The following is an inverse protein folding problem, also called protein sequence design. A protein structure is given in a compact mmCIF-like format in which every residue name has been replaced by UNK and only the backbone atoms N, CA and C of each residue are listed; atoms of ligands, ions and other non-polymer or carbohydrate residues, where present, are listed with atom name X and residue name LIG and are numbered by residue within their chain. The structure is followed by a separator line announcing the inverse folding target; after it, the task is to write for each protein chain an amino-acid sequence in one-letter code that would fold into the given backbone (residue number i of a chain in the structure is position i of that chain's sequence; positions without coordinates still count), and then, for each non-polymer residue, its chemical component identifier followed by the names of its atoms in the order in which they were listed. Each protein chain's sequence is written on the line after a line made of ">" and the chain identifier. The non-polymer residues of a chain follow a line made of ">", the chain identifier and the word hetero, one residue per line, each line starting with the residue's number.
data_IF_512781729798
#
_entry.id   IF_512781729798
#
_cell.length_a   1.000
_cell.length_b   1.000
_cell.length_c   1.000
_cell.angle_alpha   90.00
_cell.angle_beta   90.00
_cell.angle_gamma   90.00
#
_symmetry.space_group_name_H-M   'P 1'
#
loop_
_entity.id
_entity.type
_entity.pdbx_description
1 polymer ?
#
# COMPACT_ATOMS: atom_id res chain seq x y z
N UNK A 1 55.53 -29.34 -11.21
CA UNK A 1 54.68 -28.55 -10.31
C UNK A 1 53.50 -28.49 -10.97
N UNK A 2 52.60 -30.11 -11.03
CA UNK A 2 51.21 -30.36 -11.60
C UNK A 2 50.25 -29.80 -11.30
N UNK A 3 49.24 -28.53 -11.14
CA UNK A 3 48.24 -28.30 -10.64
C UNK A 3 47.24 -28.54 -11.59
N UNK A 4 46.37 -29.26 -11.23
CA UNK A 4 44.88 -30.11 -11.70
C UNK A 4 45.24 -30.37 -13.35
N UNK A 5 45.87 -31.54 -13.26
CA UNK A 5 45.32 -32.41 -14.94
C UNK A 5 44.55 -33.07 -14.91
N UNK A 6 43.56 -32.07 -14.98
CA UNK A 6 41.93 -32.27 -15.54
C UNK A 6 42.11 -32.23 -17.49
N UNK A 7 42.48 -33.32 -17.62
CA UNK A 7 42.22 -33.83 -19.49
C UNK A 7 41.07 -33.85 -19.46
N UNK A 8 40.89 -32.31 -19.98
CA UNK A 8 39.11 -31.97 -20.86
C UNK A 8 38.99 -32.31 -22.34
N UNK A 9 38.84 -33.93 -22.25
CA UNK A 9 38.18 -34.20 -23.78
C UNK A 9 37.15 -32.98 -24.56
N UNK A 10 37.75 -33.57 -25.20
CA UNK A 10 36.51 -32.28 -26.36
C UNK A 10 35.50 -32.26 -26.02
N UNK A 11 34.99 -33.48 -25.47
CA UNK A 11 33.35 -33.17 -25.05
C UNK A 11 33.40 -32.89 -23.72
N UNK A 12 33.90 -32.67 -22.80
CA UNK A 12 34.35 -32.16 -21.32
C UNK A 12 33.95 -30.02 -21.60
N UNK A 13 34.70 -30.03 -22.80
CA UNK A 13 34.80 -28.29 -23.32
C UNK A 13 33.41 -27.86 -23.67
N UNK A 14 32.38 -28.79 -24.73
CA UNK A 14 31.40 -28.30 -24.98
C UNK A 14 30.41 -28.41 -23.79
N UNK A 15 30.41 -29.65 -22.77
CA UNK A 15 29.67 -29.59 -21.53
C UNK A 15 29.46 -28.15 -20.65
N UNK A 16 30.66 -28.13 -20.43
CA UNK A 16 30.88 -26.65 -19.63
C UNK A 16 30.55 -25.27 -20.72
N UNK A 17 30.64 -25.26 -21.96
CA UNK A 17 30.44 -24.43 -22.76
C UNK A 17 28.80 -24.08 -22.82
N UNK A 18 28.31 -24.90 -23.12
CA UNK A 18 26.82 -25.21 -22.69
C UNK A 18 26.14 -24.72 -21.65
N UNK A 19 26.95 -25.75 -20.43
CA UNK A 19 26.30 -25.39 -19.32
C UNK A 19 26.65 -23.92 -18.60
N UNK A 20 27.57 -23.02 -19.42
CA UNK A 20 28.03 -21.36 -19.36
C UNK A 20 26.76 -20.64 -19.79
N UNK A 21 26.84 -20.99 -21.15
CA UNK A 21 25.47 -20.27 -22.16
C UNK A 21 24.25 -20.23 -20.99
N UNK A 22 24.09 -21.70 -20.68
CA UNK A 22 22.38 -21.94 -19.80
C UNK A 22 22.84 -21.15 -18.37
N UNK A 23 23.50 -21.02 -18.04
CA UNK A 23 23.67 -19.77 -16.45
C UNK A 23 23.69 -18.76 -17.06
N UNK A 24 24.64 -18.19 -17.86
CA UNK A 24 23.97 -16.82 -18.75
C UNK A 24 22.75 -16.47 -18.75
N UNK A 25 22.15 -17.46 -19.65
CA UNK A 25 20.92 -17.05 -20.34
C UNK A 25 19.98 -17.02 -19.00
N UNK A 26 19.86 -17.80 -17.99
CA UNK A 26 18.88 -17.70 -16.89
C UNK A 26 19.26 -16.50 -15.62
N UNK A 27 20.51 -16.36 -15.51
CA UNK A 27 20.66 -15.07 -15.08
C UNK A 27 20.57 -13.74 -15.60
N UNK A 28 20.32 -13.33 -17.19
CA UNK A 28 19.70 -12.56 -18.01
C UNK A 28 18.42 -12.07 -17.80
N UNK A 29 17.78 -13.38 -17.90
CA UNK A 29 16.33 -13.70 -18.01
C UNK A 29 16.10 -13.45 -16.80
N UNK A 30 16.25 -13.75 -15.44
CA UNK A 30 16.09 -13.33 -14.01
C UNK A 30 15.94 -12.05 -13.80
N UNK A 31 16.86 -11.61 -14.69
CA UNK A 31 17.74 -10.02 -14.48
C UNK A 31 16.36 -8.98 -15.20
N UNK A 32 16.13 -9.35 -16.77
CA UNK A 32 14.94 -8.69 -17.22
C UNK A 32 13.70 -9.21 -16.45
N UNK A 33 12.95 -10.23 -16.25
CA UNK A 33 11.42 -10.38 -15.34
C UNK A 33 11.81 -9.00 -14.10
N UNK A 34 13.16 -9.10 -13.19
CA UNK A 34 13.08 -8.77 -12.36
C UNK A 34 12.86 -6.56 -12.68
N UNK A 35 13.46 -6.60 -13.79
CA UNK A 35 13.91 -5.23 -14.14
C UNK A 35 11.85 -4.76 -14.37
N UNK A 36 11.24 -5.62 -15.14
CA UNK A 36 10.25 -5.39 -15.61
C UNK A 36 9.13 -5.34 -14.30
N UNK A 37 9.65 -6.21 -13.46
CA UNK A 37 8.80 -6.47 -12.32
C UNK A 37 8.63 -4.91 -11.20
N UNK A 38 9.57 -4.45 -11.35
CA UNK A 38 9.98 -3.00 -10.70
C UNK A 38 9.36 -2.07 -11.86
N UNK A 39 9.84 -2.03 -12.99
CA UNK A 39 9.21 -1.11 -13.72
C UNK A 39 7.61 -0.58 -13.55
N UNK A 40 6.68 -2.08 -13.65
CA UNK A 40 5.58 -1.80 -12.93
C UNK A 40 5.17 -1.91 -12.06
N UNK A 41 5.73 -2.16 -10.99
CA UNK A 41 5.23 -1.47 -9.66
C UNK A 41 5.72 0.06 -9.71
N UNK A 42 7.22 0.55 -10.30
CA UNK A 42 7.14 1.80 -10.49
C UNK A 42 5.44 2.57 -10.53
N UNK A 43 5.41 2.09 -11.89
CA UNK A 43 4.33 2.86 -13.02
C UNK A 43 2.96 2.63 -12.08
N UNK A 44 2.60 1.93 -11.40
CA UNK A 44 1.40 1.36 -10.23
C UNK A 44 1.78 2.69 -9.55
N UNK A 45 2.84 2.50 -8.41
CA UNK A 45 3.24 3.69 -7.54
C UNK A 45 2.55 5.02 -7.71
N UNK A 46 2.92 5.24 -9.15
CA UNK A 46 2.77 6.85 -9.44
C UNK A 46 1.32 7.53 -10.10
N UNK A 47 0.99 5.79 -10.38
CA UNK A 47 -0.75 6.01 -10.92
C UNK A 47 -1.46 6.39 -9.06
N UNK A 48 -1.22 5.08 -8.08
CA UNK A 48 -1.93 5.04 -7.06
C UNK A 48 -1.84 6.33 -6.49
N UNK A 49 -0.77 6.76 -6.25
CA UNK A 49 -0.44 8.27 -5.34
C UNK A 49 -1.15 8.96 -5.99
N UNK A 50 -0.89 9.31 -7.50
CA UNK A 50 -1.78 10.42 -8.06
C UNK A 50 -3.24 10.68 -8.24
N UNK A 51 -3.86 9.01 -8.00
CA UNK A 51 -4.97 8.82 -7.92
C UNK A 51 -5.41 9.31 -6.62
N UNK A 52 -4.53 9.14 -5.31
CA UNK A 52 -5.34 9.62 -4.03
C UNK A 52 -5.35 10.75 -4.04
N UNK A 53 -4.14 11.45 -4.39
CA UNK A 53 -3.68 12.88 -4.54
C UNK A 53 -5.13 13.34 -4.79
N UNK A 54 -5.37 13.52 -6.20
CA UNK A 54 -6.36 14.08 -6.95
C UNK A 54 -7.46 13.96 -6.55
N UNK A 55 -7.99 12.57 -5.42
CA UNK A 55 -9.25 12.45 -5.26
C UNK A 55 -9.72 13.17 -3.56
N UNK A 56 -8.18 13.34 -2.89
CA UNK A 56 -8.23 13.85 -1.73
C UNK A 56 -7.80 15.72 -1.53
N UNK A 57 -8.11 15.89 -3.46
CA UNK A 57 -7.50 17.53 -3.11
C UNK A 57 -8.74 18.36 -2.27
N UNK A 58 -8.43 19.36 -1.30
CA UNK A 58 -8.71 20.16 -0.47
C UNK A 58 -8.56 19.46 0.76
N UNK A 59 -8.76 18.23 0.94
CA UNK A 59 -8.63 17.02 2.22
C UNK A 59 -7.00 17.00 2.60
N UNK A 60 -6.34 16.47 1.88
CA UNK A 60 -4.61 15.96 1.85
C UNK A 60 -3.86 16.49 0.69
N UNK A 61 -2.60 16.92 0.92
CA UNK A 61 -1.98 17.06 2.38
C UNK A 61 -2.40 18.04 3.09
N UNK A 62 -2.92 19.02 2.57
CA UNK A 62 -3.21 20.82 3.16
C UNK A 62 -4.68 20.61 3.69
N UNK A 63 -5.19 20.52 4.45
CA UNK A 63 -6.65 20.70 4.78
C UNK A 63 -7.57 22.31 4.32
N UNK A 64 -7.23 22.54 3.21
CA UNK A 64 -7.82 23.82 2.94
C UNK A 64 -9.63 23.83 2.62
N UNK A 65 -9.75 22.88 2.27
CA UNK A 65 -11.69 22.91 2.05
C UNK A 65 -11.99 21.63 2.72
N UNK A 66 -11.38 21.36 4.29
CA UNK A 66 -12.25 20.67 5.49
C UNK A 66 -13.91 21.21 5.02
N UNK A 67 -15.08 20.05 5.52
CA UNK A 67 -16.00 20.62 6.00
C UNK A 67 -16.29 22.02 6.68
N UNK A 68 -17.03 22.62 6.75
CA UNK A 68 -17.27 23.79 8.52
C UNK A 68 -18.53 22.59 9.11
N UNK A 69 -19.30 21.93 8.36
CA UNK A 69 -20.45 21.15 8.88
C UNK A 69 -19.34 19.79 9.24
N UNK A 70 -18.75 19.32 10.05
CA UNK A 70 -18.09 18.30 10.77
C UNK A 70 -18.88 17.00 10.26
N UNK A 71 -20.06 16.95 9.95
CA UNK A 71 -20.70 15.45 9.39
C UNK A 71 -20.60 14.53 7.63
N UNK A 72 -20.36 16.21 7.14
CA UNK A 72 -20.18 16.51 5.90
C UNK A 72 -19.00 15.60 5.53
N UNK A 73 -17.98 15.66 6.14
CA UNK A 73 -16.71 15.00 5.81
C UNK A 73 -16.89 13.07 5.51
N UNK A 74 -18.35 12.69 6.45
CA UNK A 74 -19.07 11.34 5.86
C UNK A 74 -19.19 11.33 4.46
N UNK A 75 -20.34 12.48 4.09
CA UNK A 75 -20.68 12.01 2.47
C UNK A 75 -19.43 12.64 1.32
N UNK A 76 -18.38 13.59 1.75
CA UNK A 76 -17.43 13.61 0.81
C UNK A 76 -16.37 12.89 0.58
N UNK A 77 -16.24 11.64 2.09
CA UNK A 77 -15.23 10.72 1.25
C UNK A 77 -16.20 9.26 0.74
N UNK A 78 -17.65 8.92 1.22
CA UNK A 78 -17.80 8.51 0.62
C UNK A 78 -18.02 8.62 -0.85
N UNK A 79 -18.62 9.42 -1.34
CA UNK A 79 -18.43 10.25 -2.62
C UNK A 79 -17.67 9.56 -3.61
N UNK A 80 -16.19 9.70 -2.78
CA UNK A 80 -14.77 9.51 -3.25
C UNK A 80 -14.92 8.25 -3.15
N UNK A 81 -15.50 6.98 -2.78
CA UNK A 81 -15.05 5.82 -2.05
C UNK A 81 -14.89 5.08 -3.60
N UNK A 82 -15.35 5.12 -4.37
CA UNK A 82 -15.57 4.01 -5.83
C UNK A 82 -14.10 4.39 -6.12
N UNK A 83 -13.92 5.55 -6.54
CA UNK A 83 -12.49 5.57 -6.68
C UNK A 83 -11.53 4.94 -5.65
N UNK A 84 -11.28 5.80 -4.90
CA UNK A 84 -10.22 5.06 -4.06
C UNK A 84 -10.05 3.80 -4.12
N UNK A 85 -11.58 2.96 -4.04
CA UNK A 85 -11.89 1.46 -3.71
C UNK A 85 -10.90 1.13 -5.01
N UNK A 86 -11.20 1.67 -6.01
CA UNK A 86 -10.54 0.58 -7.60
C UNK A 86 -9.02 1.04 -7.42
N UNK A 87 -8.87 2.47 -7.04
CA UNK A 87 -7.41 2.57 -6.77
C UNK A 87 -6.80 1.43 -6.02
N UNK A 88 -7.03 1.04 -4.72
CA UNK A 88 -6.47 0.98 -3.98
C UNK A 88 -6.19 -1.12 -4.68
N UNK A 89 -7.41 -1.46 -5.09
CA UNK A 89 -7.28 -3.17 -5.39
C UNK A 89 -6.86 -3.19 -6.43
N UNK A 90 -6.25 -1.62 -7.50
CA UNK A 90 -5.59 -2.24 -8.81
C UNK A 90 -3.81 -2.22 -8.16
N UNK A 91 -3.57 -1.33 -7.16
CA UNK A 91 -2.25 -1.32 -7.09
C UNK A 91 -1.75 -2.54 -5.88
N UNK A 92 -2.79 -3.00 -4.73
CA UNK A 92 -2.61 -4.37 -4.21
C UNK A 92 -2.19 -5.28 -4.98
N UNK A 93 -2.61 -5.71 -6.45
CA UNK A 93 -2.24 -6.51 -6.86
C UNK A 93 -0.59 -6.53 -7.54
N UNK A 94 0.19 -5.47 -7.38
CA UNK A 94 1.29 -5.34 -8.07
C UNK A 94 2.23 -5.25 -6.39
N UNK A 95 1.31 -5.27 -4.72
CA UNK A 95 2.31 -5.65 -3.57
C UNK A 95 3.18 -7.07 -3.53
N UNK A 96 4.13 -7.33 -2.90
CA UNK A 96 4.20 -8.35 -2.61
C UNK A 96 3.35 -9.25 -1.77
N UNK A 97 2.94 -10.07 -1.85
CA UNK A 97 1.76 -11.22 -0.93
C UNK A 97 2.42 -10.80 0.84
N UNK A 98 3.18 -10.41 1.21
CA UNK A 98 3.66 -10.42 2.82
C UNK A 98 3.45 -9.07 2.78
N UNK A 99 3.20 -7.89 1.64
CA UNK A 99 2.97 -6.62 2.38
C UNK A 99 1.34 -6.53 1.84
N UNK A 100 0.56 -7.50 1.27
CA UNK A 100 -0.72 -7.00 0.91
C UNK A 100 -1.94 -6.92 2.11
N UNK A 101 -1.43 -8.15 3.30
CA UNK A 101 -2.53 -7.73 4.58
C UNK A 101 -2.22 -6.68 5.03
N UNK A 102 -1.00 -6.40 5.45
CA UNK A 102 -0.81 -4.71 5.93
C UNK A 102 -0.97 -3.70 4.96
N UNK A 103 -1.37 -3.60 4.00
CA UNK A 103 -1.90 -2.57 3.08
C UNK A 103 -3.29 -2.64 2.87
N UNK A 104 -4.09 -3.95 3.02
CA UNK A 104 -5.55 -4.15 3.04
C UNK A 104 -5.84 -3.38 4.65
N UNK A 105 -4.94 -4.09 5.92
CA UNK A 105 -5.48 -3.21 6.93
C UNK A 105 -5.18 -1.77 7.12
N UNK A 106 -4.14 -1.38 6.44
CA UNK A 106 -4.12 0.68 6.65
C UNK A 106 -5.51 0.78 5.39
N UNK A 107 -5.68 0.19 4.50
CA UNK A 107 -7.23 0.90 4.24
C UNK A 107 -8.37 0.43 5.21
N UNK A 108 -8.31 -0.46 5.54
CA UNK A 108 -9.61 -0.67 6.79
C UNK A 108 -9.35 0.23 8.00
N UNK A 109 -7.95 0.60 8.54
CA UNK A 109 -8.03 1.49 9.21
C UNK A 109 -8.59 3.09 8.73
N UNK A 110 -7.98 3.57 7.38
CA UNK A 110 -8.94 4.84 6.41
C UNK A 110 -10.04 4.77 6.48
N UNK A 111 -10.66 3.66 6.27
CA UNK A 111 -12.50 3.53 6.43
C UNK A 111 -13.22 3.64 7.46
N UNK A 112 -12.60 3.07 8.06
CA UNK A 112 -13.00 2.41 9.81
C UNK A 112 -12.48 2.81 11.40
N UNK A 113 -11.28 3.07 11.20
CA UNK A 113 -10.81 3.31 12.31
C UNK A 113 -9.86 2.06 12.67
N UNK A 114 -9.32 2.03 14.09
CA UNK A 114 -8.65 0.79 14.42
C UNK A 114 -9.35 -0.34 14.90
N UNK A 115 -10.50 0.07 15.21
CA UNK A 115 -11.94 -0.75 15.96
C UNK A 115 -12.84 -0.94 15.29
N UNK A 116 -12.60 -0.36 14.09
CA UNK A 116 -14.10 -0.20 13.45
C UNK A 116 -14.56 -1.92 12.84
N UNK A 117 -15.89 -1.72 13.13
CA UNK A 117 -16.19 -3.33 12.35
C UNK A 117 -16.71 -2.61 10.18
N UNK A 118 -16.42 -3.62 9.82
CA UNK A 118 -17.37 -3.59 8.71
C UNK A 118 -18.94 -3.20 8.30
N UNK A 119 -19.04 -1.89 8.53
CA UNK A 119 -20.50 -1.62 9.02
C UNK A 119 -20.28 -0.51 8.05
N UNK A 120 -21.24 0.26 7.17
CA UNK A 120 -21.29 1.23 6.36
C UNK A 120 -21.77 2.83 7.05
N UNK A 121 -22.34 2.08 8.18
CA UNK A 121 -22.76 3.12 9.11
C UNK A 121 -21.35 3.94 9.93
N UNK A 122 -20.21 2.77 9.80
CA UNK A 122 -19.36 3.45 10.90
C UNK A 122 -18.11 4.26 9.82
N UNK A 123 -18.39 3.65 8.38
CA UNK A 123 -17.09 4.33 7.39
C UNK A 123 -17.18 5.68 7.88
N UNK A 124 -15.47 6.08 7.92
CA UNK A 124 -15.84 7.36 7.88
C UNK A 124 -15.20 8.16 9.61
N UNK A 125 -16.50 7.78 10.22
CA UNK A 125 -16.69 8.14 11.29
C UNK A 125 -15.82 9.19 12.47
N UNK A 126 -14.26 8.27 12.58
CA UNK A 126 -13.31 8.57 13.25
C UNK A 126 -12.79 9.77 12.43
N UNK A 127 -13.50 10.33 11.79
CA UNK A 127 -13.04 11.43 11.10
C UNK A 127 -13.52 12.81 11.66
N UNK A 128 -14.75 12.16 12.61
CA UNK A 128 -15.94 13.50 12.37
C UNK A 128 -15.52 13.52 14.13
N UNK A 129 -15.28 14.86 14.72
CA UNK A 129 -14.95 15.28 16.01
C UNK A 129 -15.99 15.13 16.94
N UNK A 130 -15.97 13.89 17.78
CA UNK A 130 -17.02 13.35 18.33
C UNK A 130 -16.15 13.09 19.76
N UNK A 131 -17.03 12.82 20.76
CA UNK A 131 -16.66 12.61 22.41
C UNK A 131 -17.76 11.52 22.41
N UNK A 132 -17.11 10.31 22.57
CA UNK A 132 -17.74 8.95 22.83
C UNK A 132 -17.74 8.30 23.95
N UNK A 133 -18.64 8.20 24.75
CA UNK A 133 -17.65 6.97 26.09
C UNK A 133 -19.10 5.83 25.80
N UNK A 134 -18.64 4.82 26.00
CA UNK A 134 -18.85 3.47 25.69
C UNK A 134 -18.30 2.71 27.07
N UNK A 135 -18.93 1.47 26.95
CA UNK A 135 -18.60 0.71 28.18
C UNK A 135 -18.20 -0.44 27.83
N UNK A 136 -17.17 -1.52 27.85
CA UNK A 136 -16.50 -2.07 27.13
C UNK A 136 -16.22 -2.97 28.48
N UNK A 137 -16.44 -4.60 28.56
CA UNK A 137 -16.37 -5.36 29.77
C UNK A 137 -16.33 -4.60 31.18
N UNK A 138 -17.02 -4.16 31.40
CA UNK A 138 -17.55 -3.25 32.70
C UNK A 138 -16.87 -1.91 33.06
N UNK A 139 -15.89 -1.70 32.19
CA UNK A 139 -15.08 -0.52 32.39
C UNK A 139 -15.69 0.45 31.29
N UNK A 140 -15.73 2.10 32.05
CA UNK A 140 -15.83 2.78 30.79
C UNK A 140 -14.86 3.63 30.52
N UNK A 141 -15.00 3.74 29.43
CA UNK A 141 -14.00 4.42 28.13
C UNK A 141 -14.83 5.55 27.14
N UNK A 142 -13.50 6.19 27.57
CA UNK A 142 -14.09 7.81 26.78
C UNK A 142 -12.96 7.68 25.97
N UNK A 143 -13.47 8.12 24.73
CA UNK A 143 -12.93 8.64 23.16
C UNK A 143 -13.35 9.86 22.81
N UNK A 144 -12.17 10.89 22.91
CA UNK A 144 -12.11 12.16 22.57
C UNK A 144 -11.29 12.67 21.39
N UNK A 145 -11.72 13.19 19.73
CA UNK A 145 -10.87 12.67 18.80
C UNK A 145 -10.80 14.40 18.55
N UNK A 146 -11.15 15.27 19.43
CA UNK A 146 -11.78 16.80 18.79
C UNK A 146 -10.30 17.45 18.20
N UNK A 147 -9.57 17.08 18.58
CA UNK A 147 -8.11 17.79 18.44
C UNK A 147 -7.22 16.54 17.47
N UNK A 148 -8.04 15.64 17.39
CA UNK A 148 -6.63 15.00 16.59
C UNK A 148 -7.40 14.29 15.21
N UNK A 149 -8.64 14.21 15.49
CA UNK A 149 -9.42 13.98 13.49
C UNK A 149 -9.07 14.51 12.56
N UNK A 150 -8.93 15.35 12.44
CA UNK A 150 -7.54 15.97 11.19
C UNK A 150 -6.45 15.20 10.95
N UNK A 151 -5.50 15.19 11.76
CA UNK A 151 -4.29 14.58 12.15
C UNK A 151 -4.30 12.86 11.88
N UNK A 152 -5.46 12.34 11.95
CA UNK A 152 -5.68 11.04 12.46
C UNK A 152 -6.00 10.81 10.57
N UNK A 153 -6.47 11.57 9.92
CA UNK A 153 -7.55 11.73 8.58
C UNK A 153 -5.67 11.15 7.39
N UNK A 154 -4.99 12.21 7.89
CA UNK A 154 -3.65 13.11 7.54
C UNK A 154 -2.86 11.88 7.68
N UNK A 155 -2.29 11.34 8.68
CA UNK A 155 -1.71 10.23 8.82
C UNK A 155 -2.23 8.79 8.31
N UNK A 156 -3.24 8.54 8.36
CA UNK A 156 -3.77 7.19 7.76
C UNK A 156 -3.71 7.23 5.98
N UNK A 157 -3.94 8.24 5.32
CA UNK A 157 -3.26 8.94 3.94
C UNK A 157 -1.93 8.40 3.48
N UNK A 158 -1.24 9.13 4.93
CA UNK A 158 -0.03 8.69 4.60
C UNK A 158 0.59 7.30 4.80
N UNK A 159 0.16 6.60 6.03
CA UNK A 159 0.23 4.92 6.02
C UNK A 159 -0.38 4.26 4.72
N UNK A 160 -1.62 5.08 3.89
CA UNK A 160 -1.85 4.60 2.68
C UNK A 160 -0.90 4.61 1.82
N UNK A 161 0.12 5.81 1.25
CA UNK A 161 1.25 6.08 0.82
C UNK A 161 2.01 5.70 1.05
N UNK A 162 2.80 5.72 2.21
CA UNK A 162 4.03 4.58 2.38
C UNK A 162 3.99 3.70 1.65
N UNK A 163 3.05 2.39 1.30
CA UNK A 163 3.25 1.44 0.40
C UNK A 163 3.51 1.68 -1.22
N UNK A 164 3.55 2.83 -1.79
CA UNK A 164 3.78 3.22 -2.94
C UNK A 164 5.24 3.92 -2.20
N UNK A 165 5.79 4.20 -1.86
CA UNK A 165 7.30 4.80 -2.09
C UNK A 165 8.13 3.73 -2.41
N UNK A 166 9.08 3.87 -3.37
CA UNK A 166 9.95 3.17 -4.11
C UNK A 166 10.95 2.97 -2.87
N UNK A 167 11.13 1.39 -2.88
CA UNK A 167 11.81 0.62 -2.24
C UNK A 167 13.55 0.72 -2.69
#
# INVERSE_FOLDING_TARGET
>A
MNVFGIILDSTGLWLLAAAGTCLAWLITHRLAISRERRSAFRAASIKFRSTVLTTLTGLYPVQSNWPSNEFKIIDVLKERFSVLQAAVAEFRQQLPLTKRWMFDRAWKIYRLGKDGREIDSQCYMQYVPLTNEYIENGKRYKRDNRLSYKNDFKQNVDRLLSYANET
#
